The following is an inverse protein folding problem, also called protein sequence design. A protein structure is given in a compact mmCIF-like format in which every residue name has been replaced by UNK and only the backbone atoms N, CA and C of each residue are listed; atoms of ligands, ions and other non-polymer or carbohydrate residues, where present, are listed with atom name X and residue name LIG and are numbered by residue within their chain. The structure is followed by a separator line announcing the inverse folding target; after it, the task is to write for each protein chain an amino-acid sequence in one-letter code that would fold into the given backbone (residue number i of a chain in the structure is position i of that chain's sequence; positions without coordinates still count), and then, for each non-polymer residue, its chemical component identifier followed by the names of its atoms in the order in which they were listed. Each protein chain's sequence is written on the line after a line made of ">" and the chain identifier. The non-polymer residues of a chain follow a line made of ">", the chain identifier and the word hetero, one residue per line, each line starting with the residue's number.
data_IF_480656205349
#
_entry.id   IF_480656205349
#
_cell.length_a   1.000
_cell.length_b   1.000
_cell.length_c   1.000
_cell.angle_alpha   90.00
_cell.angle_beta   90.00
_cell.angle_gamma   90.00
#
_symmetry.space_group_name_H-M   'P 1'
#
loop_
_entity.id
_entity.type
_entity.pdbx_description
1 polymer ?
#
# COMPACT_ATOMS: atom_id res chain seq x y z
N UNK A 1 28.20 10.79 -6.14
CA UNK A 1 26.96 10.40 -5.99
C UNK A 1 25.77 10.53 -6.95
N UNK A 2 25.94 11.06 -8.32
CA UNK A 2 25.59 10.88 -9.35
C UNK A 2 25.74 9.47 -9.95
N UNK A 3 26.95 8.64 -9.71
CA UNK A 3 26.90 7.66 -10.73
C UNK A 3 26.06 6.27 -9.69
N UNK A 4 25.87 6.64 -8.43
CA UNK A 4 25.42 5.44 -7.87
C UNK A 4 24.05 5.49 -7.78
N UNK A 5 23.15 6.75 -8.06
CA UNK A 5 21.93 7.09 -7.98
C UNK A 5 21.36 6.17 -9.39
N UNK A 6 22.49 6.50 -10.39
CA UNK A 6 21.98 6.50 -11.92
C UNK A 6 22.18 4.52 -11.69
N UNK A 7 22.89 4.07 -11.29
CA UNK A 7 23.20 2.46 -11.07
C UNK A 7 21.78 1.87 -10.61
N UNK A 8 21.58 2.62 -9.00
CA UNK A 8 19.88 1.83 -8.33
C UNK A 8 19.06 2.35 -8.93
N UNK A 9 18.92 3.31 -9.83
CA UNK A 9 17.82 3.80 -10.24
C UNK A 9 16.49 2.81 -10.99
N UNK A 10 17.23 1.95 -11.87
CA UNK A 10 17.16 1.13 -12.90
C UNK A 10 16.48 -0.37 -11.96
N UNK A 11 17.24 -0.10 -10.88
CA UNK A 11 16.62 -1.92 -9.63
C UNK A 11 15.40 -1.26 -9.44
N UNK A 12 15.76 0.23 -9.11
CA UNK A 12 14.24 0.90 -7.86
C UNK A 12 13.04 0.54 -9.00
N UNK A 13 12.95 0.87 -10.23
CA UNK A 13 11.90 1.25 -11.25
C UNK A 13 11.64 -0.70 -11.47
N UNK A 14 12.39 -1.26 -11.59
CA UNK A 14 11.80 -2.73 -11.94
C UNK A 14 10.86 -3.52 -10.55
N UNK A 15 11.19 -2.60 -9.19
CA UNK A 15 10.97 -3.53 -8.06
C UNK A 15 9.27 -2.90 -7.99
N UNK A 16 9.18 -2.07 -8.28
CA UNK A 16 7.69 -0.93 -8.42
C UNK A 16 6.64 -2.34 -8.87
N UNK A 17 6.99 -3.06 -9.71
CA UNK A 17 6.01 -3.89 -10.26
C UNK A 17 5.76 -5.28 -9.54
N UNK A 18 7.10 -5.68 -9.00
CA UNK A 18 6.65 -7.12 -7.22
C UNK A 18 6.43 -6.49 -6.21
N UNK A 19 6.42 -5.23 -5.81
CA UNK A 19 6.28 -4.45 -4.52
C UNK A 19 4.66 -4.22 -4.58
N UNK A 20 3.62 -3.90 -5.97
CA UNK A 20 2.38 -3.13 -6.47
C UNK A 20 2.31 -5.01 -6.50
N UNK A 21 2.26 -5.84 -6.74
CA UNK A 21 1.68 -7.15 -6.46
C UNK A 21 1.77 -7.57 -5.38
N UNK A 22 2.64 -7.67 -4.78
CA UNK A 22 2.66 -7.93 -2.87
C UNK A 22 1.89 -7.20 -2.59
N UNK A 23 1.85 -6.09 -2.66
CA UNK A 23 0.70 -5.16 -2.12
C UNK A 23 -0.68 -5.08 -2.04
N UNK A 24 -0.86 -5.70 -3.70
CA UNK A 24 -2.70 -5.85 -3.74
C UNK A 24 -2.70 -7.42 -3.31
N UNK A 25 -1.80 -8.23 -3.18
CA UNK A 25 -2.31 -9.63 -2.74
C UNK A 25 -2.61 -9.35 -0.62
N UNK A 26 -1.52 -8.53 -0.06
CA UNK A 26 -1.93 -8.01 1.22
C UNK A 26 -3.19 -7.23 1.58
N UNK A 27 -3.50 -6.56 0.20
CA UNK A 27 -4.45 -5.58 0.67
C UNK A 27 -5.81 -6.41 0.18
N UNK A 28 -5.82 -7.61 -0.57
CA UNK A 28 -7.32 -8.38 -0.94
C UNK A 28 -7.02 -9.07 0.72
N UNK A 29 -6.16 -9.58 1.51
CA UNK A 29 -6.48 -10.39 2.55
C UNK A 29 -6.68 -9.43 3.59
N UNK A 30 -6.56 -8.29 3.33
CA UNK A 30 -6.76 -7.50 5.06
C UNK A 30 -8.11 -7.16 4.48
N UNK A 31 -8.71 -6.67 3.34
CA UNK A 31 -10.40 -6.84 3.13
C UNK A 31 -11.04 -8.02 3.11
N UNK A 32 -10.62 -9.08 2.97
CA UNK A 32 -11.21 -10.41 2.99
C UNK A 32 -11.09 -10.66 4.52
N UNK A 33 -10.49 -10.25 5.76
CA UNK A 33 -10.54 -10.29 7.24
C UNK A 33 -11.90 -9.45 7.91
N UNK A 34 -11.31 -8.12 7.10
CA UNK A 34 -12.49 -7.21 7.56
C UNK A 34 -13.80 -7.33 7.36
N UNK A 35 -13.91 -8.42 5.99
CA UNK A 35 -15.28 -8.59 5.37
C UNK A 35 -15.68 -9.65 6.60
N UNK A 36 -15.15 -10.55 6.65
CA UNK A 36 -15.59 -11.78 7.62
C UNK A 36 -15.61 -11.56 8.83
N UNK A 37 -14.20 -10.82 9.41
CA UNK A 37 -14.17 -10.93 10.98
C UNK A 37 -14.88 -9.08 11.58
N UNK A 38 -15.26 -8.35 10.79
CA UNK A 38 -15.37 -6.70 11.15
C UNK A 38 -16.23 -6.14 9.69
N UNK A 39 -17.30 -7.09 9.67
CA UNK A 39 -18.34 -6.15 8.32
C UNK A 39 -18.74 -5.03 8.54
N UNK A 40 -18.86 -4.37 9.80
CA UNK A 40 -19.39 -2.88 9.85
C UNK A 40 -18.48 -1.91 9.56
N UNK A 41 -17.14 -2.48 9.25
CA UNK A 41 -15.57 -1.77 9.24
C UNK A 41 -15.76 -1.44 7.79
N UNK A 42 -16.03 -2.60 7.10
CA UNK A 42 -16.17 -3.23 5.85
C UNK A 42 -17.10 -2.51 4.93
N UNK A 43 -17.89 -2.21 5.71
CA UNK A 43 -19.55 -1.82 4.97
C UNK A 43 -18.48 0.00 4.91
N UNK A 44 -18.59 0.38 6.59
CA UNK A 44 -17.80 1.65 6.58
C UNK A 44 -17.21 2.59 5.48
N UNK A 45 -16.17 1.59 4.87
CA UNK A 45 -14.88 1.68 4.01
C UNK A 45 -15.92 1.83 2.86
N UNK A 46 -17.17 1.58 2.82
CA UNK A 46 -17.32 1.57 1.16
C UNK A 46 -17.68 0.01 0.39
N UNK A 47 -17.39 -1.11 0.78
CA UNK A 47 -17.61 -2.31 0.47
C UNK A 47 -16.59 -2.35 -0.60
N UNK A 48 -15.65 -1.78 -0.32
CA UNK A 48 -14.30 -1.82 -1.16
C UNK A 48 -14.13 -3.40 -1.61
N UNK A 49 -13.75 -3.61 -3.22
CA UNK A 49 -12.89 -4.59 -3.54
C UNK A 49 -11.93 -4.20 -4.15
N UNK A 50 -11.00 -4.54 -4.68
CA UNK A 50 -9.49 -4.04 -5.47
C UNK A 50 -10.42 -4.34 -7.11
N UNK A 51 -10.66 -5.19 -7.11
CA UNK A 51 -11.24 -4.90 -8.96
C UNK A 51 -12.73 -4.46 -9.10
N UNK A 52 -13.21 -4.74 -8.29
CA UNK A 52 -15.06 -4.11 -8.29
C UNK A 52 -15.31 -2.97 -7.13
N UNK A 53 -16.37 -1.79 -7.10
CA UNK A 53 -16.37 -1.06 -6.56
C UNK A 53 -14.94 -0.40 -5.77
N UNK A 54 -14.07 0.13 -6.60
CA UNK A 54 -12.74 0.35 -6.78
C UNK A 54 -12.90 2.04 -6.79
N UNK A 55 -13.93 2.72 -6.19
CA UNK A 55 -14.03 4.12 -6.52
C UNK A 55 -12.50 4.87 -6.00
N UNK A 56 -12.06 5.87 -6.53
CA UNK A 56 -11.00 6.32 -5.81
C UNK A 56 -11.64 7.07 -4.32
N UNK A 57 -12.76 7.38 -4.20
CA UNK A 57 -13.18 7.86 -2.50
C UNK A 57 -13.13 6.61 -1.86
N UNK A 58 -13.44 5.37 -2.10
CA UNK A 58 -13.08 4.21 -1.44
C UNK A 58 -11.78 3.40 -1.50
N UNK A 59 -11.43 3.87 -2.50
CA UNK A 59 -9.64 3.50 -2.34
C UNK A 59 -8.94 4.60 -1.25
N UNK A 60 -9.49 5.93 -1.17
CA UNK A 60 -9.16 7.11 -0.68
C UNK A 60 -9.35 6.65 1.36
N UNK A 61 -10.02 5.90 1.39
CA UNK A 61 -10.63 5.62 2.75
C UNK A 61 -9.70 4.76 2.96
N UNK A 62 -9.74 3.44 2.40
CA UNK A 62 -9.25 2.60 2.55
C UNK A 62 -7.53 2.58 2.99
N UNK A 63 -7.13 3.76 2.22
CA UNK A 63 -5.20 3.99 2.46
C UNK A 63 -5.23 4.52 3.62
N UNK A 64 -6.29 6.05 4.05
CA UNK A 64 -6.20 6.53 5.13
C UNK A 64 -6.35 5.50 6.79
N UNK A 65 -7.26 4.45 6.15
CA UNK A 65 -7.74 3.41 7.73
C UNK A 65 -5.88 3.09 7.69
N UNK A 66 -5.85 2.07 6.57
CA UNK A 66 -4.20 1.38 6.77
C UNK A 66 -3.81 2.46 7.29
N UNK A 67 -3.25 4.02 6.84
CA UNK A 67 -2.16 4.55 7.26
C UNK A 67 -2.16 5.29 8.40
N UNK A 68 -3.84 5.25 9.37
CA UNK A 68 -3.88 5.73 10.54
C UNK A 68 -3.43 4.52 11.28
N UNK A 69 -3.48 3.06 10.78
CA UNK A 69 -3.70 1.72 11.43
C UNK A 69 -4.26 1.81 12.52
N UNK A 70 -5.80 1.77 11.75
CA UNK A 70 -7.29 1.60 12.61
C UNK A 70 -7.51 0.63 13.10
N UNK A 71 -7.09 -0.63 12.44
CA UNK A 71 -6.99 -1.96 12.15
C UNK A 71 -6.94 -2.64 13.30
N UNK A 72 -5.83 -1.90 14.56
CA UNK A 72 -5.43 -2.14 15.61
C UNK A 72 -6.17 -1.90 16.27
N UNK A 73 -7.30 -0.91 16.60
CA UNK A 73 -8.19 -0.96 17.62
C UNK A 73 -8.94 -2.54 17.35
N UNK A 74 -9.56 -2.76 16.42
CA UNK A 74 -10.17 -3.93 16.32
C UNK A 74 -9.65 -5.76 17.02
N UNK A 75 -8.66 -5.75 17.86
CA UNK A 75 -8.17 -6.61 18.43
C UNK A 75 -7.84 -8.17 18.10
N UNK A 76 -7.67 -8.00 16.67
CA UNK A 76 -7.34 -9.36 16.04
C UNK A 76 -5.82 -9.01 15.89
N UNK A 77 -5.25 -10.59 15.99
CA UNK A 77 -3.68 -10.44 15.90
C UNK A 77 -3.49 -11.10 14.15
N UNK A 78 -4.35 -11.82 14.01
CA UNK A 78 -3.95 -11.58 12.40
C UNK A 78 -4.74 -10.52 11.27
N UNK A 79 -5.14 -9.99 11.81
CA UNK A 79 -5.32 -8.42 10.82
C UNK A 79 -4.20 -7.55 11.34
N UNK A 80 -3.92 -7.46 12.88
CA UNK A 80 -3.10 -6.36 12.74
C UNK A 80 -1.31 -6.57 11.93
N UNK A 81 -1.22 -8.36 12.05
CA UNK A 81 0.31 -8.39 11.42
C UNK A 81 0.10 -8.04 9.84
N UNK A 82 -1.18 -8.68 9.52
CA UNK A 82 -1.65 -8.33 7.93
C UNK A 82 -1.39 -6.66 7.53
N UNK A 83 -2.00 -6.00 8.32
CA UNK A 83 -2.13 -4.92 8.34
C UNK A 83 -0.88 -3.71 8.62
N UNK A 84 -0.07 -4.33 8.67
CA UNK A 84 1.08 -3.46 9.63
C UNK A 84 1.77 -3.70 8.37
N UNK A 85 1.81 -5.01 7.53
CA UNK A 85 2.87 -5.34 6.53
C UNK A 85 2.13 -4.32 5.29
N UNK A 86 1.11 -4.34 4.95
CA UNK A 86 0.46 -3.56 3.84
C UNK A 86 0.67 -2.17 4.46
N UNK A 87 0.79 -1.53 5.17
CA UNK A 87 1.24 -0.44 6.18
C UNK A 87 2.32 -0.36 5.28
N UNK A 88 3.47 -0.59 5.69
CA UNK A 88 4.63 -1.04 5.17
C UNK A 88 4.78 -1.10 3.91
N UNK A 89 4.27 -1.77 2.98
CA UNK A 89 4.40 -2.33 1.81
C UNK A 89 4.05 -0.45 1.43
N UNK A 90 2.88 0.12 1.29
CA UNK A 90 1.98 1.60 1.13
C UNK A 90 3.12 2.24 1.50
N UNK A 91 3.85 2.74 2.79
CA UNK A 91 4.73 3.78 3.04
C UNK A 91 5.75 3.63 2.08
N UNK A 92 6.60 2.37 2.09
CA UNK A 92 7.59 2.13 1.41
C UNK A 92 7.52 1.85 -0.48
N UNK A 93 6.50 1.84 -0.62
CA UNK A 93 6.20 1.79 -2.31
C UNK A 93 5.85 3.33 -2.62
N UNK A 94 5.18 4.18 -1.68
CA UNK A 94 5.32 5.77 -1.98
C UNK A 94 6.77 6.21 -2.17
N UNK A 95 7.57 6.12 -1.29
CA UNK A 95 8.38 6.54 -0.83
C UNK A 95 9.39 6.45 -2.12
N UNK A 96 9.59 4.68 -2.52
CA UNK A 96 10.46 4.32 -3.55
C UNK A 96 9.62 5.49 -5.23
N UNK A 97 8.71 5.22 -4.57
CA UNK A 97 7.51 6.02 -5.71
C UNK A 97 8.26 7.32 -6.18
N UNK A 98 8.24 8.77 -4.78
CA UNK A 98 9.20 9.54 -4.91
C UNK A 98 10.38 9.76 -5.30
N UNK A 99 10.97 8.70 -4.87
CA UNK A 99 12.63 8.60 -5.50
C UNK A 99 12.76 8.88 -6.56
N UNK A 100 12.30 7.28 -7.59
CA UNK A 100 11.64 7.33 -8.53
C UNK A 100 11.63 8.35 -9.66
N UNK A 101 10.59 9.29 -9.04
CA UNK A 101 10.33 10.43 -9.63
C UNK A 101 11.49 11.54 -10.00
N UNK A 102 11.96 11.84 -8.52
CA UNK A 102 13.21 12.55 -8.25
C UNK A 102 14.15 12.44 -9.01
N UNK A 103 14.89 11.52 -8.90
CA UNK A 103 16.30 10.39 -9.18
C UNK A 103 16.54 11.32 -10.87
N UNK A 104 15.82 11.61 -11.78
CA UNK A 104 16.16 11.39 -13.03
C UNK A 104 16.54 13.54 -12.88
N UNK A 105 16.21 14.05 -12.23
CA UNK A 105 16.12 15.57 -11.97
C UNK A 105 17.47 15.88 -11.50
N UNK A 106 17.99 14.70 -10.67
CA UNK A 106 19.48 14.65 -10.18
C UNK A 106 20.49 14.03 -10.80
N UNK A 107 19.96 12.81 -11.82
CA UNK A 107 21.01 12.72 -12.69
C UNK A 107 21.42 13.62 -13.65
N UNK A 108 20.07 14.31 -14.16
CA UNK A 108 19.94 15.27 -15.61
C UNK A 108 21.09 16.66 -15.13
N UNK A 109 21.17 16.87 -14.07
CA UNK A 109 22.23 17.94 -13.17
C UNK A 109 23.81 17.04 -13.79
#
# INVERSE_FOLDING_TARGET
>A
MSELITAVWPILCLSMFPLAVWYLMEAKSVLNLLKSEHPQIWLELGNIQLVKNNTISNSYKFMVYILKADYRLLKGDKLSRKGNLLRRLLISGHLIAVFVFIAPIVIGR
#
